data_IF_594122242435
#
_entry.id   IF_594122242435
#
_cell.length_a   1.000
_cell.length_b   1.000
_cell.length_c   1.000
_cell.angle_alpha   90.00
_cell.angle_beta   90.00
_cell.angle_gamma   90.00
#
_symmetry.space_group_name_H-M   'P 1'
#
loop_
_entity.id
_entity.type
_entity.pdbx_description
1 polymer ?
#
# COMPACT_ATOMS: atom_id res chain seq x y z
N UNK A 1 16.30 -20.15 29.54
CA UNK A 1 15.33 -19.08 29.17
C UNK A 1 13.56 -19.54 28.92
N UNK A 2 13.05 -19.16 29.75
CA UNK A 2 11.42 -18.91 29.19
C UNK A 2 11.08 -18.47 27.79
N UNK A 3 10.24 -18.88 27.28
CA UNK A 3 9.27 -18.56 26.39
C UNK A 3 9.35 -17.27 26.14
N UNK A 4 8.60 -16.51 27.12
CA UNK A 4 7.77 -15.41 27.20
C UNK A 4 9.52 -14.62 27.33
N UNK A 5 10.35 -14.95 27.67
CA UNK A 5 11.87 -13.92 27.39
C UNK A 5 12.86 -14.43 26.62
N UNK A 6 12.22 -14.82 25.37
CA UNK A 6 12.65 -15.24 23.72
C UNK A 6 11.49 -14.11 23.04
N UNK A 7 10.32 -14.04 23.34
CA UNK A 7 9.14 -12.89 22.92
C UNK A 7 9.71 -11.35 23.20
N UNK A 8 10.18 -11.09 24.38
CA UNK A 8 10.66 -9.90 24.65
C UNK A 8 11.81 -9.48 24.03
N UNK A 9 12.85 -10.46 22.60
CA UNK A 9 13.35 -9.65 22.22
C UNK A 9 12.90 -9.22 20.47
N UNK A 10 11.77 -10.24 20.34
CA UNK A 10 10.97 -10.71 18.99
C UNK A 10 10.49 -9.15 18.50
N UNK A 11 9.59 -8.31 19.06
CA UNK A 11 9.12 -7.40 18.59
C UNK A 11 10.47 -5.97 18.10
N UNK A 12 11.72 -6.33 19.06
CA UNK A 12 13.01 -5.36 18.20
C UNK A 12 13.11 -5.92 16.65
N UNK A 13 13.27 -7.48 16.47
CA UNK A 13 13.50 -7.72 15.83
C UNK A 13 12.21 -7.39 14.08
N UNK A 14 11.07 -7.62 14.65
CA UNK A 14 10.12 -6.88 14.18
C UNK A 14 10.08 -5.20 14.09
N UNK A 15 11.17 -4.36 14.08
CA UNK A 15 11.08 -3.10 13.81
C UNK A 15 10.41 -1.84 14.59
N UNK A 16 10.31 -2.54 15.64
CA UNK A 16 9.00 -2.60 17.25
C UNK A 16 9.84 -1.56 18.39
N UNK A 17 9.89 -0.17 18.71
CA UNK A 17 10.76 -0.26 20.05
C UNK A 17 10.00 -0.89 21.30
N UNK A 18 10.53 -0.72 22.48
CA UNK A 18 10.00 -1.04 23.88
C UNK A 18 8.99 -0.51 24.26
N UNK A 19 8.92 0.90 24.15
CA UNK A 19 7.64 1.89 24.33
C UNK A 19 6.56 1.00 23.41
N UNK A 20 6.46 0.74 22.32
CA UNK A 20 5.57 0.48 20.53
C UNK A 20 5.06 -0.89 21.57
N UNK A 21 5.92 -1.60 22.20
CA UNK A 21 5.39 -3.05 22.71
C UNK A 21 4.60 -2.91 23.85
N UNK A 22 5.26 -2.01 24.97
CA UNK A 22 4.78 -1.53 26.30
C UNK A 22 3.25 -0.84 26.08
N UNK A 23 2.74 -0.33 25.14
CA UNK A 23 1.44 0.10 24.43
C UNK A 23 0.97 -0.72 24.20
N UNK A 24 1.71 -2.16 23.25
CA UNK A 24 0.48 -3.20 22.67
C UNK A 24 0.25 -4.19 23.51
N UNK A 25 0.99 -4.27 24.59
CA UNK A 25 0.26 -4.78 25.89
C UNK A 25 -0.75 -4.48 26.30
N UNK A 26 -0.86 -3.07 26.67
CA UNK A 26 -1.31 -2.01 27.01
C UNK A 26 -3.00 -2.37 26.73
N UNK A 27 -2.83 -2.04 25.48
CA UNK A 27 -3.92 -2.08 24.30
C UNK A 27 -4.66 -3.71 24.35
N UNK A 28 -3.87 -4.55 25.04
CA UNK A 28 -4.18 -5.93 24.57
C UNK A 28 -4.78 -6.79 25.87
N UNK A 29 -5.14 -6.04 27.11
CA UNK A 29 -4.54 -6.07 28.66
C UNK A 29 -3.84 -7.37 28.63
N UNK A 30 -2.96 -8.19 27.58
CA UNK A 30 -1.88 -9.44 27.60
C UNK A 30 -1.12 -9.30 27.09
N UNK A 31 0.09 -10.00 26.51
CA UNK A 31 0.58 -9.95 26.09
C UNK A 31 0.39 -10.83 24.66
N UNK A 32 0.72 -10.25 23.33
CA UNK A 32 0.46 -10.43 21.67
C UNK A 32 1.09 -11.82 21.48
N UNK A 33 0.13 -12.55 20.98
CA UNK A 33 0.78 -13.78 20.36
C UNK A 33 1.40 -13.45 19.21
N UNK A 34 2.28 -14.45 18.30
CA UNK A 34 3.06 -14.15 17.07
C UNK A 34 2.47 -13.68 16.34
N UNK A 35 1.00 -14.37 16.02
CA UNK A 35 0.08 -13.34 15.04
C UNK A 35 -0.28 -11.56 15.44
N UNK A 36 -0.66 -11.55 16.42
CA UNK A 36 -0.87 -10.26 16.89
C UNK A 36 0.49 -9.30 16.73
N UNK A 37 1.36 -9.71 17.44
CA UNK A 37 2.66 -8.97 17.46
C UNK A 37 3.26 -8.45 15.70
N UNK A 38 3.30 -9.82 14.51
CA UNK A 38 3.39 -9.72 13.37
C UNK A 38 2.45 -8.50 12.60
N UNK A 39 1.31 -8.29 12.97
CA UNK A 39 0.14 -7.41 12.86
C UNK A 39 0.57 -6.01 13.13
N UNK A 40 1.08 -5.82 14.55
CA UNK A 40 0.98 -4.51 15.23
C UNK A 40 2.45 -3.86 14.52
N UNK A 41 3.51 -5.23 14.06
CA UNK A 41 4.96 -4.70 14.16
C UNK A 41 4.61 -3.82 12.34
N UNK A 42 3.52 -4.51 11.66
CA UNK A 42 3.65 -3.48 10.27
C UNK A 42 2.41 -2.55 10.39
N UNK A 43 1.37 -2.78 11.09
CA UNK A 43 0.52 -1.59 11.01
C UNK A 43 1.05 -0.34 12.21
N UNK A 44 2.13 -0.57 13.08
CA UNK A 44 3.01 0.42 13.51
C UNK A 44 4.18 0.90 12.94
N UNK A 45 4.33 0.63 11.90
CA UNK A 45 5.56 0.64 11.09
C UNK A 45 5.61 2.12 10.46
N UNK A 46 6.50 2.83 10.09
CA UNK A 46 6.04 4.10 9.73
C UNK A 46 6.27 4.09 8.27
N UNK A 47 6.10 2.55 7.62
CA UNK A 47 5.37 2.92 6.72
C UNK A 47 4.25 2.94 5.98
N UNK A 48 3.48 2.03 6.77
CA UNK A 48 1.59 2.56 7.36
C UNK A 48 1.37 3.46 8.13
N UNK A 49 1.90 3.56 9.05
CA UNK A 49 1.45 4.23 10.13
C UNK A 49 1.66 5.94 10.43
N UNK A 50 2.98 6.30 9.26
CA UNK A 50 3.19 7.94 9.33
C UNK A 50 3.72 8.58 10.67
N UNK A 51 4.26 8.01 11.19
CA UNK A 51 4.37 8.09 12.84
C UNK A 51 5.29 9.49 13.21
N UNK A 52 5.89 9.79 12.25
CA UNK A 52 6.43 11.41 12.38
C UNK A 52 5.75 12.22 11.03
N UNK A 53 5.85 11.93 10.27
CA UNK A 53 4.68 12.58 9.31
C UNK A 53 3.64 13.05 9.48
N UNK A 54 2.68 12.31 9.71
CA UNK A 54 1.15 12.46 10.06
C UNK A 54 1.01 13.57 10.23
N UNK A 55 1.45 14.15 11.66
CA UNK A 55 0.98 15.54 12.43
C UNK A 55 1.88 16.75 11.38
N UNK A 56 2.85 16.65 10.63
CA UNK A 56 2.86 17.18 9.47
C UNK A 56 1.94 17.90 8.05
N UNK A 57 1.56 16.49 8.08
CA UNK A 57 1.08 16.05 6.88
C UNK A 57 -0.67 16.96 7.44
N UNK A 58 -0.95 16.53 8.23
CA UNK A 58 -2.39 17.21 8.51
C UNK A 58 -2.70 18.78 8.80
N UNK A 59 -1.08 19.80 8.33
CA UNK A 59 -1.03 20.76 8.27
C UNK A 59 -1.67 21.19 6.91
N UNK A 60 -1.40 20.46 5.92
CA UNK A 60 -2.06 20.63 4.20
C UNK A 60 -3.17 21.20 4.08
N UNK A 61 -3.79 21.48 3.15
CA UNK A 61 -5.21 22.33 3.14
C UNK A 61 -5.55 20.99 2.18
N UNK A 62 -6.39 20.51 2.73
CA UNK A 62 -7.24 19.44 2.00
C UNK A 62 -8.35 19.81 1.31
N UNK A 63 -9.29 21.16 1.59
CA UNK A 63 -10.44 21.17 0.85
C UNK A 63 -10.39 22.28 -0.35
N UNK A 64 -11.57 21.56 -0.66
CA UNK A 64 -11.80 22.34 -2.34
C UNK A 64 -12.67 22.25 -3.22
N UNK A 65 -13.62 23.04 -4.52
CA UNK A 65 -14.63 23.07 -4.66
C UNK A 65 -15.14 21.38 -5.23
N UNK A 66 -13.63 21.20 -6.21
CA UNK A 66 -13.82 20.30 -6.88
C UNK A 66 -13.03 19.33 -6.48
N UNK A 67 -13.08 18.95 -5.26
CA UNK A 67 -12.60 18.15 -4.25
C UNK A 67 -13.89 16.91 -3.54
N UNK A 68 -13.75 15.53 -4.32
CA UNK A 68 -14.43 14.35 -4.54
C UNK A 68 -14.19 13.68 -3.35
N UNK A 69 -12.92 13.28 -3.67
CA UNK A 69 -12.07 12.63 -2.42
C UNK A 69 -10.68 13.02 -1.80
N UNK A 70 -11.11 13.58 -0.28
CA UNK A 70 -9.72 13.94 0.08
C UNK A 70 -8.48 12.69 0.60
N UNK A 71 -7.97 13.02 1.11
CA UNK A 71 -6.56 11.86 1.94
C UNK A 71 -7.49 11.28 3.15
N UNK A 72 -7.37 9.99 2.66
CA UNK A 72 -8.27 8.66 3.83
C UNK A 72 -8.87 7.72 2.89
N UNK A 73 -8.73 7.90 1.45
CA UNK A 73 -9.14 6.41 0.63
C UNK A 73 -7.77 6.38 -0.23
N UNK A 74 -7.87 5.02 -0.79
CA UNK A 74 -6.65 4.90 -1.81
C UNK A 74 -6.38 5.28 -2.86
N UNK A 75 -6.95 6.56 -3.24
CA UNK A 75 -6.61 7.62 -3.98
C UNK A 75 -7.62 9.29 -3.90
N UNK A 76 -7.12 9.59 -4.14
CA UNK A 76 -7.40 11.25 -4.00
C UNK A 76 -8.80 11.64 -5.53
N UNK A 77 -9.68 11.84 -5.93
CA UNK A 77 -10.53 12.53 -6.78
C UNK A 77 -10.90 13.99 -6.73
N UNK A 78 -11.00 14.24 -8.14
CA UNK A 78 -11.53 15.96 -8.36
C UNK A 78 -12.62 15.66 -9.54
N UNK A 79 -13.76 16.44 -9.47
CA UNK A 79 -14.12 16.72 -10.33
C UNK A 79 -13.85 17.15 -11.44
N UNK A 80 -14.07 16.95 -12.94
CA UNK A 80 -13.81 17.18 -14.12
C UNK A 80 -14.71 17.99 -14.62
N UNK A 81 -15.76 18.00 -14.59
CA UNK A 81 -17.23 18.54 -15.16
C UNK A 81 -17.38 17.41 -16.23
N UNK A 82 -18.76 17.57 -16.28
CA UNK A 82 -19.79 16.51 -17.62
C UNK A 82 -20.02 15.41 -16.77
N UNK A 83 -19.92 15.23 -15.63
CA UNK A 83 -20.45 14.24 -14.31
C UNK A 83 -19.25 13.09 -14.49
N UNK A 84 -18.08 13.46 -15.21
CA UNK A 84 -17.11 12.84 -15.20
C UNK A 84 -15.66 13.13 -13.34
N UNK A 85 -15.17 12.18 -13.15
CA UNK A 85 -14.44 12.13 -12.23
C UNK A 85 -12.80 11.54 -12.54
N UNK A 86 -11.88 12.73 -12.23
CA UNK A 86 -10.40 11.99 -11.96
C UNK A 86 -9.69 11.76 -10.99
N UNK A 87 -9.15 10.42 -10.58
CA UNK A 87 -8.95 9.56 -9.52
C UNK A 87 -7.08 9.79 -9.66
N UNK A 88 -6.57 9.84 -8.40
CA UNK A 88 -4.88 10.18 -8.93
C UNK A 88 -4.06 9.72 -7.26
N UNK A 89 -2.80 9.01 -7.10
CA UNK A 89 -2.14 9.08 -6.37
C UNK A 89 -1.05 8.96 -6.84
N UNK A 90 0.16 9.10 -6.47
CA UNK A 90 1.36 9.13 -6.27
C UNK A 90 2.02 7.75 -5.31
N UNK A 91 2.74 7.48 -5.64
CA UNK A 91 3.46 6.00 -4.75
C UNK A 91 4.96 5.99 -4.66
N UNK A 92 5.58 5.47 -3.78
CA UNK A 92 7.42 5.10 -3.97
C UNK A 92 7.30 4.08 -3.74
N UNK A 93 8.37 3.18 -4.53
CA UNK A 93 9.01 1.94 -4.38
C UNK A 93 10.45 1.96 -4.23
N UNK A 94 11.20 2.90 -3.63
CA UNK A 94 12.60 3.45 -3.53
C UNK A 94 13.25 2.21 -3.15
N UNK A 95 13.30 1.51 -1.86
CA UNK A 95 14.09 0.16 -1.03
C UNK A 95 14.01 -0.91 -2.47
N UNK A 96 12.54 -1.05 -2.27
CA UNK A 96 12.78 -2.55 -3.35
C UNK A 96 13.29 -2.04 -4.63
N UNK A 97 13.28 -1.18 -5.17
CA UNK A 97 13.92 -0.83 -6.74
C UNK A 97 15.32 -0.58 -6.31
N UNK A 98 15.90 -0.48 -5.20
CA UNK A 98 17.63 -0.06 -4.90
C UNK A 98 17.95 -1.77 -4.85
N UNK A 99 17.24 -2.53 -4.52
CA UNK A 99 17.55 -4.04 -4.96
C UNK A 99 17.36 -4.93 -5.71
N UNK A 100 16.30 -4.95 -6.12
CA UNK A 100 15.80 -5.50 -7.48
C UNK A 100 15.36 -4.22 -8.32
N UNK A 101 15.99 -3.62 -9.00
CA UNK A 101 14.96 -2.52 -9.79
C UNK A 101 14.08 -2.95 -10.70
N UNK A 102 14.12 -4.02 -11.37
CA UNK A 102 12.92 -4.04 -12.44
C UNK A 102 12.17 -4.80 -11.19
N UNK A 103 11.96 -5.68 -11.16
CA UNK A 103 10.72 -5.82 -9.84
C UNK A 103 9.99 -4.83 -9.29
N UNK A 104 10.78 -4.15 -8.52
CA UNK A 104 10.61 -3.16 -7.64
C UNK A 104 10.04 -2.13 -8.15
N UNK A 105 10.41 -1.73 -9.50
CA UNK A 105 9.66 -0.50 -10.10
C UNK A 105 8.72 -1.09 -11.04
N UNK A 106 8.28 -2.79 -11.53
CA UNK A 106 7.05 -3.15 -12.01
C UNK A 106 5.70 -2.93 -10.72
N UNK A 107 5.95 -3.59 -9.84
CA UNK A 107 5.17 -3.73 -8.69
C UNK A 107 4.78 -2.25 -8.03
N UNK A 108 5.44 -1.46 -8.44
CA UNK A 108 5.29 -0.07 -7.60
C UNK A 108 4.48 0.73 -8.80
N UNK A 109 4.28 0.21 -10.14
CA UNK A 109 3.49 0.26 -11.75
C UNK A 109 1.81 -0.16 -10.42
N UNK A 110 2.25 -1.81 -10.65
CA UNK A 110 1.09 -2.43 -10.15
C UNK A 110 0.24 -2.34 -9.12
N UNK A 111 0.74 -1.38 -7.78
CA UNK A 111 0.37 -1.04 -6.84
C UNK A 111 -1.03 0.23 -7.15
N UNK A 112 -0.12 1.28 -7.40
CA UNK A 112 -0.57 2.52 -8.19
C UNK A 112 -2.22 2.40 -9.01
N UNK A 113 -1.83 0.94 -9.96
CA UNK A 113 -3.13 1.02 -10.70
C UNK A 113 -4.03 0.42 -9.77
N UNK A 114 -3.65 -0.59 -8.79
CA UNK A 114 -4.45 -0.70 -7.49
C UNK A 114 -5.31 0.22 -7.07
N UNK A 115 -4.59 0.92 -6.42
CA UNK A 115 -5.10 1.87 -5.47
C UNK A 115 -6.68 3.12 -6.66
N UNK A 116 -5.96 3.04 -7.58
CA UNK A 116 -6.79 4.23 -8.56
C UNK A 116 -7.98 3.05 -9.05
N UNK A 117 -8.36 1.92 -9.09
CA UNK A 117 -9.25 0.86 -9.89
C UNK A 117 -10.04 0.68 -8.33
N UNK A 118 -9.57 1.00 -7.14
CA UNK A 118 -10.25 0.63 -5.58
C UNK A 118 -11.30 1.52 -5.88
N UNK A 119 -10.68 2.81 -5.99
CA UNK A 119 -11.96 3.76 -6.06
C UNK A 119 -12.79 3.90 -6.95
N UNK A 120 -13.07 2.35 -8.25
CA UNK A 120 -14.11 2.61 -9.21
C UNK A 120 -13.22 3.36 -10.69
N UNK A 121 -12.39 4.28 -10.57
CA UNK A 121 -11.61 4.67 -11.86
C UNK A 121 -10.86 3.61 -12.50
N UNK A 122 -11.04 4.31 -14.22
CA UNK A 122 -10.41 3.37 -14.41
C UNK A 122 -8.80 3.80 -14.79
N UNK A 123 -7.88 3.08 -14.87
CA UNK A 123 -6.81 3.53 -14.91
C UNK A 123 -6.88 3.88 -16.72
N UNK A 124 -5.84 5.05 -16.95
CA UNK A 124 -5.55 6.26 -17.91
C UNK A 124 -4.53 6.11 -18.75
N UNK A 125 -3.50 6.53 -17.50
CA UNK A 125 -2.31 7.09 -17.45
C UNK A 125 -1.78 6.63 -16.10
N UNK A 126 -0.18 6.48 -16.28
CA UNK A 126 0.69 6.70 -15.48
C UNK A 126 1.93 7.17 -15.83
N UNK A 127 2.67 7.61 -14.32
CA UNK A 127 4.04 8.78 -14.90
C UNK A 127 5.13 8.44 -13.53
N UNK A 128 6.46 8.93 -13.74
CA UNK A 128 7.15 8.11 -13.43
C UNK A 128 7.92 8.97 -12.75
N UNK A 129 8.08 9.34 -11.80
CA UNK A 129 9.46 10.23 -10.76
C UNK A 129 10.69 9.64 -10.37
N UNK A 130 11.90 9.96 -11.20
CA UNK A 130 12.96 9.07 -10.83
C UNK A 130 14.36 9.78 -10.27
N UNK A 131 14.92 9.44 -9.45
CA UNK A 131 16.15 9.73 -9.07
C UNK A 131 17.03 8.39 -9.29
N UNK A 132 18.17 8.57 -9.31
CA UNK A 132 19.29 8.41 -9.03
C UNK A 132 20.40 8.66 -9.55
N UNK A 133 21.69 8.06 -8.79
CA UNK A 133 22.85 8.37 -9.03
C UNK A 133 24.01 9.22 -10.77
N UNK A 134 24.70 9.79 -10.38
CA UNK A 134 25.86 10.06 -12.00
C UNK A 134 25.18 9.31 -12.97
N UNK A 135 25.70 9.54 -13.87
CA UNK A 135 25.66 9.32 -15.81
C UNK A 135 26.59 7.89 -15.44
N UNK A 136 27.85 8.52 -14.73
CA UNK A 136 29.37 7.56 -14.94
C UNK A 136 29.35 6.40 -13.69
N UNK A 137 28.45 6.60 -13.11
CA UNK A 137 28.49 5.09 -12.41
C UNK A 137 27.80 3.93 -13.29
N UNK A 138 28.55 3.18 -13.09
CA UNK A 138 27.68 1.71 -13.61
C UNK A 138 26.22 0.80 -12.43
N UNK A 139 26.38 1.25 -11.50
CA UNK A 139 25.52 0.75 -10.41
C UNK A 139 24.21 1.61 -10.81
N UNK A 140 24.27 3.30 -11.07
CA UNK A 140 22.95 3.99 -11.59
C UNK A 140 22.90 4.06 -13.13
N UNK A 141 23.38 3.31 -14.02
CA UNK A 141 23.30 2.97 -15.28
C UNK A 141 22.24 1.62 -15.59
N UNK A 142 22.75 0.69 -14.19
CA UNK A 142 22.00 -0.81 -14.02
C UNK A 142 20.65 -0.36 -13.16
N UNK A 143 20.46 0.66 -12.41
CA UNK A 143 19.51 1.03 -11.72
C UNK A 143 18.04 1.70 -12.49
N UNK A 144 18.89 2.29 -13.39
CA UNK A 144 18.04 3.50 -14.39
C UNK A 144 17.33 2.18 -15.46
N UNK A 145 18.34 1.48 -16.14
CA UNK A 145 17.98 0.61 -17.10
C UNK A 145 16.72 -0.18 -17.22
N UNK A 146 17.11 -0.97 -15.55
CA UNK A 146 16.17 -2.18 -15.11
C UNK A 146 14.76 -1.26 -14.69
N UNK A 147 14.64 -0.36 -13.69
CA UNK A 147 13.71 0.29 -13.36
C UNK A 147 12.80 0.84 -14.55
N UNK A 148 13.43 1.32 -15.23
CA UNK A 148 12.56 2.04 -16.73
C UNK A 148 11.55 0.86 -17.38
N UNK A 149 12.82 -0.33 -17.55
CA UNK A 149 12.48 -1.91 -18.35
C UNK A 149 11.31 -2.53 -17.48
N UNK A 150 11.02 -2.25 -16.17
CA UNK A 150 9.70 -2.53 -14.90
C UNK A 150 8.94 -2.01 -15.41
N UNK A 151 9.17 -0.75 -15.25
CA UNK A 151 7.72 0.11 -15.64
C UNK A 151 6.83 -0.48 -16.98
N UNK A 152 8.07 -0.09 -17.89
CA UNK A 152 8.06 -0.14 -19.23
C UNK A 152 6.86 -2.13 -19.48
N UNK A 153 7.48 -2.99 -18.86
CA UNK A 153 6.90 -4.28 -18.80
C UNK A 153 5.56 -4.27 -17.86
N UNK A 154 5.28 -3.75 -17.31
CA UNK A 154 4.32 -3.76 -16.44
C UNK A 154 3.35 -3.13 -17.15
N UNK A 155 3.21 -2.05 -17.28
CA UNK A 155 1.91 -0.74 -17.51
C UNK A 155 2.03 -1.02 -19.47
N UNK A 156 3.20 -1.52 -20.09
CA UNK A 156 2.18 -2.10 -21.34
C UNK A 156 1.96 -3.30 -21.22
N UNK A 157 2.00 -4.43 -20.37
CA UNK A 157 1.39 -5.72 -20.30
C UNK A 157 -0.13 -5.18 -19.94
N UNK A 158 -0.20 -4.09 -19.01
CA UNK A 158 -1.92 -4.11 -18.20
C UNK A 158 -2.62 -3.30 -19.45
N UNK A 159 -1.31 -2.11 -20.35
CA UNK A 159 -2.19 -1.81 -21.23
C UNK A 159 -2.24 -0.26 -21.03
N UNK A 160 -2.16 0.22 -19.92
CA UNK A 160 -2.16 1.57 -19.40
C UNK A 160 -0.58 2.04 -19.56
N UNK A 161 -0.51 3.44 -20.35
CA UNK A 161 0.67 4.22 -20.81
C UNK A 161 0.85 5.00 -20.03
N UNK A 162 2.88 4.80 -19.75
CA UNK A 162 3.37 5.80 -19.47
C UNK A 162 3.34 7.10 -20.07
N UNK A 163 2.55 8.01 -20.18
CA UNK A 163 2.78 9.17 -20.48
C UNK A 163 3.51 10.63 -20.45
N UNK A 164 4.57 10.66 -19.57
CA UNK A 164 5.59 11.48 -18.98
C UNK A 164 6.15 11.22 -17.57
N UNK A 165 6.58 11.69 -17.15
CA UNK A 165 7.60 11.82 -16.03
C UNK A 165 8.54 12.70 -15.83
N UNK A 166 9.62 12.38 -15.17
CA UNK A 166 10.45 13.38 -14.37
C UNK A 166 11.81 12.11 -13.88
N UNK A 167 13.00 12.81 -14.68
CA UNK A 167 13.99 12.24 -14.42
C UNK A 167 15.74 12.94 -13.62
N UNK A 168 15.86 12.61 -12.94
CA UNK A 168 17.08 13.54 -12.25
C UNK A 168 17.95 12.83 -11.56
N UNK A 169 19.39 13.06 -11.44
CA UNK A 169 20.78 12.18 -11.53
C UNK A 169 21.57 13.48 -10.36
N UNK A 170 21.98 12.79 -9.35
CA UNK A 170 22.89 13.44 -8.57
C UNK A 170 23.72 12.13 -7.54
N UNK A 171 24.69 12.60 -7.17
CA UNK A 171 25.44 11.23 -6.47
C UNK A 171 24.60 10.95 -5.11
N UNK A 172 24.05 11.71 -4.42
CA UNK A 172 23.49 11.03 -3.64
C UNK A 172 22.19 9.82 -3.36
N UNK A 173 21.64 10.05 -4.48
CA UNK A 173 20.58 8.79 -4.90
C UNK A 173 21.29 7.81 -5.93
N UNK A 174 22.88 7.22 -5.58
CA UNK A 174 23.37 6.06 -6.43
C UNK A 174 23.29 4.76 -4.82
N UNK A 175 23.12 5.77 -3.70
CA UNK A 175 22.44 4.36 -2.73
C UNK A 175 21.38 3.89 -2.40
N UNK A 176 20.45 5.15 -2.53
CA UNK A 176 18.90 5.37 -2.32
C UNK A 176 18.34 5.79 -3.43
N UNK A 177 18.25 5.34 -4.69
CA UNK A 177 17.24 5.72 -5.67
C UNK A 177 15.96 5.90 -5.34
N UNK A 178 15.33 7.08 -5.91
CA UNK A 178 13.62 6.99 -6.12
C UNK A 178 13.28 6.86 -7.27
N UNK A 179 12.03 5.78 -6.60
CA UNK A 179 11.10 5.22 -7.96
C UNK A 179 9.88 5.49 -7.49
N UNK A 180 9.53 6.57 -8.05
CA UNK A 180 7.21 6.86 -7.99
C UNK A 180 6.67 6.90 -8.94
N UNK A 181 5.95 6.32 -8.55
CA UNK A 181 5.22 5.98 -9.85
C UNK A 181 3.59 6.90 -9.44
N UNK A 182 2.99 7.61 -10.40
CA UNK A 182 1.86 8.14 -10.39
C UNK A 182 1.14 7.61 -11.18
N UNK A 183 -0.51 7.02 -11.19
CA UNK A 183 -1.55 6.87 -11.95
C UNK A 183 -3.23 7.72 -11.91
N UNK A 184 -3.53 8.06 -13.15
CA UNK A 184 -4.42 8.90 -13.60
C UNK A 184 -5.56 7.80 -13.75
N UNK A 185 -6.48 7.69 -13.50
CA UNK A 185 -7.76 7.14 -13.37
C UNK A 185 -9.15 8.23 -13.45
N UNK A 186 -10.11 7.46 -14.89
CA UNK A 186 -11.26 7.92 -15.00
C UNK A 186 -12.86 7.62 -14.47
N UNK A 187 -13.48 8.36 -13.83
CA UNK A 187 -14.88 7.63 -13.50
C UNK A 187 -15.80 8.43 -13.62
N UNK A 188 -17.43 7.84 -13.86
CA UNK A 188 -18.56 8.58 -13.83
C UNK A 188 -18.53 9.26 -12.16
N UNK A 189 -18.69 10.24 -11.43
CA UNK A 189 -18.65 10.71 -10.59
C UNK A 189 -19.27 9.98 -9.04
N UNK A 190 -20.63 9.19 -9.98
CA UNK A 190 -21.23 8.60 -8.87
C UNK A 190 -20.67 6.91 -8.80
N UNK A 191 -20.24 6.87 -9.44
CA UNK A 191 -19.16 5.78 -9.91
C UNK A 191 -17.97 5.57 -8.61
N UNK A 192 -17.72 6.50 -7.57
CA UNK A 192 -16.08 6.35 -6.60
C UNK A 192 -16.77 5.72 -6.10
N UNK A 193 -16.36 4.62 -5.58
CA UNK A 193 -16.46 3.53 -4.54
C UNK A 193 -15.32 4.01 -3.26
N UNK A 194 -16.03 4.27 -2.05
CA UNK A 194 -14.81 4.28 -0.76
C UNK A 194 -14.95 2.58 -0.15
N UNK A 195 -14.05 2.86 0.11
CA UNK A 195 -13.72 1.63 1.02
C UNK A 195 -13.65 1.12 2.43
N UNK A 196 -14.81 1.80 3.12
CA UNK A 196 -15.36 1.32 4.27
C UNK A 196 -16.13 0.24 4.37
N UNK A 197 -15.69 -0.95 5.17
CA UNK A 197 -16.60 -1.66 5.71
C UNK A 197 -17.88 -1.91 6.02
N UNK A 198 -19.13 -2.34 5.46
CA UNK A 198 -20.45 -1.59 5.93
C UNK A 198 -21.21 -3.69 5.74
N UNK A 199 -22.34 -3.52 7.18
CA UNK A 199 -22.58 -4.40 6.46
C UNK A 199 -22.40 -6.15 7.82
N UNK A 200 -22.85 -6.11 9.03
CA UNK A 200 -22.62 -7.39 9.77
C UNK A 200 -23.40 -8.37 9.28
N UNK A 201 -22.14 -9.54 8.83
CA UNK A 201 -22.99 -10.88 8.23
C UNK A 201 -22.12 -10.65 7.28
N UNK A 202 -22.07 -9.53 6.22
CA UNK A 202 -21.58 -9.21 4.90
C UNK A 202 -19.89 -10.26 4.41
N UNK A 203 -20.04 -10.84 3.06
CA UNK A 203 -18.88 -11.80 3.35
C UNK A 203 -17.57 -10.64 2.82
N UNK A 204 -16.38 -11.05 4.05
CA UNK A 204 -15.05 -10.73 2.78
C UNK A 204 -14.30 -11.62 1.95
N UNK A 205 -13.95 -11.19 0.60
CA UNK A 205 -13.66 -12.33 0.03
C UNK A 205 -12.54 -11.94 -0.48
N UNK A 206 -11.34 -12.19 -1.07
CA UNK A 206 -10.24 -12.05 -1.74
C UNK A 206 -10.89 -12.79 -3.29
N UNK A 207 -10.02 -11.34 -3.50
CA UNK A 207 -9.64 -11.70 -5.22
C UNK A 207 -8.15 -11.61 -5.68
N UNK A 208 -8.00 -12.31 -6.61
CA UNK A 208 -6.81 -12.61 -7.76
C UNK A 208 -5.75 -13.49 -7.36
N UNK A 209 -4.58 -13.35 -7.14
CA UNK A 209 -3.66 -14.13 -6.83
C UNK A 209 -3.52 -15.10 -5.80
N UNK A 210 -2.55 -15.96 -5.89
CA UNK A 210 -2.63 -16.59 -4.16
C UNK A 210 -1.63 -16.12 -3.63
N UNK A 211 -1.55 -16.53 -2.26
CA UNK A 211 -1.03 -15.62 -1.08
C UNK A 211 0.33 -16.78 -0.73
N UNK A 212 1.62 -16.20 -0.92
CA UNK A 212 2.63 -16.58 -0.82
C UNK A 212 3.73 -15.91 0.33
N UNK A 213 4.74 -16.46 0.21
CA UNK A 213 5.69 -15.81 1.53
C UNK A 213 6.43 -14.28 0.74
N UNK A 214 5.78 -14.00 0.14
CA UNK A 214 6.70 -12.48 -0.62
C UNK A 214 6.17 -11.28 0.10
N UNK A 215 7.52 -11.15 0.33
CA UNK A 215 7.43 -9.15 1.35
C UNK A 215 7.32 -9.88 2.58
N UNK A 216 7.31 -10.54 3.24
CA UNK A 216 7.33 -11.17 4.85
C UNK A 216 8.26 -10.40 5.29
N UNK A 217 8.11 -9.26 5.81
CA UNK A 217 9.19 -8.60 6.82
C UNK A 217 9.30 -7.03 6.47
N UNK A 218 8.73 -7.30 4.65
CA UNK A 218 9.05 -5.55 4.05
C UNK A 218 8.77 -4.47 4.79
N UNK A 219 8.02 -3.81 5.12
CA UNK A 219 8.07 -2.98 4.95
C UNK A 219 7.94 -2.18 7.15
N UNK A 220 7.69 -3.22 7.81
CA UNK A 220 8.66 -3.17 8.92
C UNK A 220 9.93 -3.49 9.03
N UNK A 221 10.82 -4.03 8.74
CA UNK A 221 12.07 -3.76 8.39
C UNK A 221 12.99 -3.20 7.68
N UNK A 222 12.15 -2.82 6.30
CA UNK A 222 12.32 -1.79 5.44
C UNK A 222 12.49 -0.33 6.74
N UNK A 223 11.43 0.03 7.36
CA UNK A 223 10.94 1.22 8.22
C UNK A 223 11.88 1.25 9.05
N UNK A 224 12.72 -0.26 9.85
CA UNK A 224 13.64 0.21 10.72
C UNK A 224 15.06 0.11 10.68
N UNK A 225 15.41 -0.07 9.37
CA UNK A 225 16.72 -0.92 8.95
C UNK A 225 17.30 0.24 8.39
N UNK A 226 18.15 0.96 9.10
CA UNK A 226 19.61 1.64 7.98
C UNK A 226 19.99 1.06 7.22
N UNK A 227 20.46 1.14 5.82
CA UNK A 227 21.09 0.66 4.97
C UNK A 227 21.81 -0.43 4.91
N UNK A 228 22.44 -1.05 5.85
CA UNK A 228 23.15 -2.03 6.35
C UNK A 228 23.58 -3.35 5.49
N UNK A 229 24.63 -3.75 4.76
CA UNK A 229 24.86 -4.75 4.20
C UNK A 229 24.80 -6.45 4.68
N UNK A 230 23.52 -6.72 5.46
CA UNK A 230 22.87 -7.80 5.90
C UNK A 230 22.63 -8.45 4.74
N UNK A 231 23.16 -9.54 4.26
CA UNK A 231 22.84 -10.38 2.73
C UNK A 231 21.77 -11.30 3.46
N UNK A 232 21.66 -11.58 4.77
CA UNK A 232 21.06 -12.91 5.08
C UNK A 232 18.99 -12.00 5.60
N UNK A 233 19.10 -11.10 5.59
CA UNK A 233 17.81 -10.25 5.95
C UNK A 233 17.15 -9.65 4.40
N UNK A 234 17.68 -10.13 3.43
CA UNK A 234 16.65 -9.61 1.81
C UNK A 234 15.69 -10.41 2.03
N UNK A 235 14.58 -9.40 1.89
CA UNK A 235 12.97 -10.14 1.65
C UNK A 235 12.81 -10.92 0.55
N UNK A 236 12.17 -11.45 0.60
CA UNK A 236 11.66 -12.45 -1.10
C UNK A 236 11.09 -11.00 -1.86
N UNK A 237 11.88 -10.79 -3.18
CA UNK A 237 11.60 -10.09 -3.95
C UNK A 237 10.18 -10.11 -4.82
N UNK A 238 9.38 -9.28 -4.54
CA UNK A 238 8.26 -9.45 -5.33
C UNK A 238 8.44 -9.47 -6.41
N UNK A 239 7.27 -10.34 -6.88
CA UNK A 239 7.24 -10.63 -8.29
C UNK A 239 5.83 -10.06 -8.85
N UNK A 240 5.74 -9.08 -9.33
CA UNK A 240 4.02 -8.63 -10.10
C UNK A 240 3.83 -9.72 -11.36
N UNK A 241 2.86 -9.87 -11.91
CA UNK A 241 1.82 -10.41 -12.66
C UNK A 241 1.18 -9.22 -13.85
N UNK A 242 1.82 -8.98 -14.53
CA UNK A 242 0.84 -7.77 -14.76
C UNK A 242 -0.25 -8.72 -16.08
N UNK A 243 -0.36 -9.95 -16.14
CA UNK A 243 -1.47 -10.33 -17.11
C UNK A 243 -2.30 -11.24 -15.94
N UNK A 244 -2.41 -10.88 -14.91
CA UNK A 244 -3.47 -10.97 -13.47
C UNK A 244 -4.20 -9.75 -13.40
N UNK A 245 -3.21 -8.79 -13.41
CA UNK A 245 -3.20 -7.31 -13.01
C UNK A 245 -4.55 -6.74 -13.81
N UNK A 246 -4.13 -7.24 -15.61
CA UNK A 246 -5.15 -6.98 -15.80
C UNK A 246 -6.66 -7.35 -16.30
N UNK A 247 -6.30 -8.81 -15.62
CA UNK A 247 -7.83 -9.58 -15.51
C UNK A 247 -8.25 -9.04 -14.19
N UNK A 248 -7.80 -8.86 -13.32
CA UNK A 248 -8.54 -8.73 -11.76
C UNK A 248 -8.56 -7.01 -11.72
N UNK A 249 -8.62 -5.95 -12.45
CA UNK A 249 -8.94 -4.49 -13.04
C UNK A 249 -9.65 -4.84 -13.55
N UNK A 250 -10.20 -5.29 -14.61
CA UNK A 250 -11.62 -5.81 -15.57
C UNK A 250 -12.71 -6.33 -14.69
N UNK A 251 -12.15 -7.29 -14.33
CA UNK A 251 -13.47 -7.74 -13.34
C UNK A 251 -13.78 -6.98 -12.01
N UNK A 252 -12.89 -6.30 -10.94
CA UNK A 252 -13.23 -4.93 -10.55
C UNK A 252 -14.06 -3.83 -11.00
N UNK A 253 -13.43 -3.71 -11.61
CA UNK A 253 -14.65 -2.40 -12.96
C UNK A 253 -15.61 -2.89 -12.82
N UNK A 254 -16.21 -4.15 -13.75
CA UNK A 254 -17.23 -4.57 -14.04
C UNK A 254 -18.26 -5.25 -12.83
N UNK A 255 -17.61 -5.46 -11.37
CA UNK A 255 -18.17 -5.79 -10.26
C UNK A 255 -18.74 -4.61 -9.70
N UNK A 256 -18.02 -3.00 -9.75
CA UNK A 256 -18.32 -1.98 -9.02
C UNK A 256 -19.54 -1.67 -10.36
N UNK A 257 -19.39 -1.80 -11.50
CA UNK A 257 -20.57 -1.46 -12.49
C UNK A 257 -21.93 -1.69 -12.40
N UNK A 258 -21.96 -3.25 -11.92
CA UNK A 258 -22.78 -4.01 -11.23
C UNK A 258 -23.38 -3.32 -10.23
N UNK A 259 -22.65 -2.79 -8.81
CA UNK A 259 -22.80 -2.62 -7.96
C UNK A 259 -23.01 -3.69 -7.04
N UNK A 260 -22.43 -4.50 -7.20
CA UNK A 260 -21.99 -6.08 -6.65
C UNK A 260 -21.03 -5.85 -4.92
N UNK A 261 -20.79 -4.89 -4.86
CA UNK A 261 -19.56 -4.85 -3.82
C UNK A 261 -20.09 -3.50 -2.75
N UNK A 262 -20.36 -3.79 -1.69
CA UNK A 262 -20.34 -2.58 -0.59
C UNK A 262 -18.76 -2.02 -0.77
N UNK A 263 -17.61 -2.63 -0.45
CA UNK A 263 -16.20 -1.88 -0.55
C UNK A 263 -15.29 -2.79 -1.54
N UNK A 264 -14.15 -2.16 -1.51
CA UNK A 264 -13.23 -2.52 -2.44
C UNK A 264 -11.61 -2.00 -2.07
N UNK A 265 -10.75 -2.94 -1.64
CA UNK A 265 -9.57 -2.16 -1.19
C UNK A 265 -8.36 -2.93 -1.58
N UNK A 266 -7.37 -2.74 -2.02
CA UNK A 266 -6.19 -3.06 -2.43
C UNK A 266 -4.85 -4.01 -1.56
N UNK A 267 -4.83 -4.96 -1.90
CA UNK A 267 -3.55 -5.10 -0.92
C UNK A 267 -2.22 -4.87 -1.36
N UNK A 268 -1.47 -4.01 -1.11
CA UNK A 268 -0.21 -3.63 -1.17
C UNK A 268 0.39 -4.11 0.34
N UNK A 269 1.34 -3.03 1.08
CA UNK A 269 1.98 -2.96 2.22
C UNK A 269 0.94 -3.93 3.40
N UNK A 270 1.84 -4.96 4.04
CA UNK A 270 1.15 -5.59 5.54
C UNK A 270 0.02 -6.98 4.74
N UNK A 271 -0.06 -6.51 3.95
CA UNK A 271 -1.10 -7.44 2.71
C UNK A 271 -2.26 -7.53 3.84
N UNK A 272 -2.91 -8.87 3.81
CA UNK A 272 -4.46 -8.46 4.39
C UNK A 272 -4.82 -7.99 5.50
N UNK A 273 -3.95 -7.68 6.30
CA UNK A 273 -3.85 -7.12 7.97
C UNK A 273 -3.43 -5.11 7.25
N UNK A 274 -3.62 -4.93 6.44
CA UNK A 274 -3.35 -3.67 5.96
C UNK A 274 -4.71 -3.40 5.87
N UNK A 275 -5.34 -4.14 5.01
CA UNK A 275 -6.71 -4.18 3.87
C UNK A 275 -7.98 -4.21 5.00
N UNK A 276 -7.78 -5.12 5.68
CA UNK A 276 -8.83 -5.64 6.44
C UNK A 276 -8.58 -5.02 7.53
N UNK A 277 -8.12 -4.21 8.03
CA UNK A 277 -8.07 -3.58 9.87
C UNK A 277 -8.40 -1.98 9.24
N UNK A 278 -7.91 -1.56 7.94
CA UNK A 278 -8.27 -0.09 7.55
C UNK A 278 -9.86 -0.08 6.93
N UNK A 279 -10.28 -0.93 6.33
CA UNK A 279 -11.84 -1.52 5.71
C UNK A 279 -12.81 -1.22 7.24
N UNK A 280 -12.09 -2.19 8.18
CA UNK A 280 -13.24 -2.13 9.30
C UNK A 280 -13.21 -0.71 10.31
N UNK A 281 -11.89 -0.17 10.12
CA UNK A 281 -11.40 1.08 10.94
C UNK A 281 -12.54 2.25 10.56
N UNK A 282 -12.18 2.21 9.01
CA UNK A 282 -13.43 3.62 8.66
C UNK A 282 -14.91 2.89 8.40
N UNK A 283 -15.25 2.03 8.66
CA UNK A 283 -16.42 1.14 8.57
C UNK A 283 -16.69 1.33 9.73
N UNK A 284 -16.22 1.33 10.98
CA UNK A 284 -16.71 1.10 12.69
C UNK A 284 -17.13 -0.45 12.96
N UNK A 285 -16.17 -1.04 12.21
CA UNK A 285 -16.97 -2.64 12.24
C UNK A 285 -15.61 -3.76 12.87
N UNK A 286 -15.72 -4.94 12.91
CA UNK A 286 -15.16 -5.69 13.01
C UNK A 286 -14.96 -6.85 11.98
N UNK A 287 -14.45 -7.39 12.48
CA UNK A 287 -14.05 -8.37 10.84
C UNK A 287 -13.40 -9.91 10.98
N UNK A 288 -13.58 -10.92 10.47
CA UNK A 288 -13.37 -11.95 10.98
C UNK A 288 -12.20 -12.86 9.89
N UNK A 289 -11.45 -13.25 10.17
CA UNK A 289 -10.65 -14.36 8.94
C UNK A 289 -10.29 -15.22 9.13
N UNK A 290 -10.81 -16.30 8.37
CA UNK A 290 -10.23 -17.57 8.41
C UNK A 290 -9.28 -17.69 7.43
N UNK A 291 -7.84 -17.81 7.73
CA UNK A 291 -6.97 -18.11 7.27
C UNK A 291 -6.61 -19.43 6.62
N UNK A 292 -6.99 -20.55 7.08
CA UNK A 292 -7.09 -21.51 5.99
C UNK A 292 -8.05 -22.03 4.75
N UNK A 293 -8.86 -20.90 4.59
CA UNK A 293 -9.71 -20.30 3.38
C UNK A 293 -8.48 -19.63 2.73
N UNK A 294 -7.87 -18.63 2.78
CA UNK A 294 -7.03 -17.77 2.26
C UNK A 294 -6.51 -19.53 0.70
N UNK A 295 -6.45 -18.97 -0.36
CA UNK A 295 -5.43 -19.58 -1.25
C UNK A 295 -4.16 -19.24 -1.44
N UNK A 296 -3.62 -20.23 -0.93
CA UNK A 296 -2.00 -20.48 -0.51
C UNK A 296 -1.24 -20.84 -1.93
N UNK A 297 0.37 -20.32 -2.19
CA UNK A 297 0.90 -20.76 -3.17
C UNK A 297 1.88 -21.64 -2.98
N UNK A 298 2.48 -21.56 -1.23
CA UNK A 298 2.67 -22.44 -0.71
C UNK A 298 1.98 -23.27 0.41
N UNK A 299 2.18 -24.55 0.53
CA UNK A 299 1.73 -25.23 1.37
C UNK A 299 2.47 -24.79 2.58
N UNK A 300 1.97 -24.73 4.06
CA UNK A 300 2.38 -25.19 5.30
C UNK A 300 2.81 -23.81 5.25
N UNK A 301 1.83 -22.43 5.32
CA UNK A 301 2.29 -20.90 5.90
C UNK A 301 1.82 -21.02 7.21
N UNK A 302 2.39 -20.71 8.06
CA UNK A 302 1.74 -20.14 9.24
C UNK A 302 0.81 -19.00 9.59
N UNK A 303 -0.06 -19.11 10.46
CA UNK A 303 -1.46 -18.01 10.27
C UNK A 303 -0.97 -16.27 10.45
N UNK A 304 0.23 -16.09 10.77
CA UNK A 304 1.11 -14.85 10.86
C UNK A 304 1.63 -14.40 9.10
N UNK A 305 2.47 -15.59 8.78
CA UNK A 305 2.59 -15.49 7.09
C UNK A 305 1.66 -15.44 6.34
N UNK A 306 0.46 -15.91 6.47
CA UNK A 306 -0.81 -15.11 5.34
C UNK A 306 -1.22 -13.97 5.67
N UNK A 307 -1.67 -13.40 7.02
CA UNK A 307 -2.18 -12.40 7.42
C UNK A 307 -1.09 -10.78 6.66
N UNK A 308 0.51 -11.41 6.63
CA UNK A 308 1.57 -10.29 6.36
C UNK A 308 2.10 -10.38 5.18
N UNK A 309 1.71 -11.50 4.22
CA UNK A 309 2.29 -11.62 2.85
C UNK A 309 1.81 -10.10 2.00
N UNK A 310 2.74 -9.84 1.30
CA UNK A 310 2.49 -9.09 0.73
C UNK A 310 2.70 -9.62 -0.82
N UNK A 311 2.03 -10.55 -1.13
CA UNK A 311 2.01 -11.32 -2.82
C UNK A 311 0.77 -10.17 -3.28
N UNK A 312 1.29 -9.93 -4.81
CA UNK A 312 0.94 -8.62 -5.46
C UNK A 312 -0.39 -9.27 -6.06
N UNK A 313 -1.21 -8.08 -7.05
CA UNK A 313 -2.02 -8.91 -7.53
C UNK A 313 -3.76 -9.54 -7.12
N UNK A 314 -3.86 -8.91 -5.85
CA UNK A 314 -4.59 -9.22 -4.42
C UNK A 314 -5.83 -7.42 -4.37
N UNK A 315 -7.31 -7.87 -4.42
CA UNK A 315 -7.52 -7.46 -3.60
C UNK A 315 -8.93 -7.51 -2.59
N UNK A 316 -9.74 -7.00 -1.73
CA UNK A 316 -10.15 -7.32 -0.56
C UNK A 316 -11.43 -6.65 -0.92
N UNK A 317 -12.85 -7.62 -0.81
CA UNK A 317 -14.19 -6.80 -0.65
C UNK A 317 -15.08 -7.60 -0.19
N UNK A 318 -15.82 -6.23 0.26
CA UNK A 318 -16.83 -7.02 0.74
C UNK A 318 -18.39 -7.00 0.06
N UNK A 319 -19.26 -8.25 0.30
CA UNK A 319 -19.94 -8.86 -0.73
C UNK A 319 -20.95 -8.88 0.59
N UNK A 320 -22.52 -8.65 -0.03
CA UNK A 320 -23.72 -9.26 0.83
C UNK A 320 -24.08 -10.60 0.67
N UNK A 321 -24.44 -11.49 1.15
CA UNK A 321 -24.74 -13.11 1.18
C UNK A 321 -25.53 -12.81 0.10
N UNK A 322 -26.77 -12.24 -0.48
CA UNK A 322 -27.75 -12.66 -1.63
C UNK A 322 -26.75 -12.13 -2.65
N UNK A 323 -25.62 -11.75 -2.89
CA UNK A 323 -25.01 -11.38 -3.90
C UNK A 323 -23.53 -11.93 -4.61
N UNK A 324 -23.32 -13.11 -2.84
CA UNK A 324 -22.00 -13.63 -3.49
C UNK A 324 -21.95 -14.73 -4.54
N UNK A 325 -22.84 -15.18 -5.30
CA UNK A 325 -22.81 -15.77 -5.79
C UNK A 325 -22.10 -15.53 -7.52
N UNK A 326 -23.38 -14.39 -7.22
CA UNK A 326 -23.45 -13.48 -8.86
C UNK A 326 -22.15 -12.91 -8.75
N UNK A 327 -21.42 -12.39 -7.64
CA UNK A 327 -19.71 -11.86 -8.00
C UNK A 327 -18.45 -13.52 -7.88
N UNK A 328 -18.76 -14.62 -7.85
CA UNK A 328 -18.00 -15.47 -7.79
C UNK A 328 -18.53 -16.37 -9.38
N UNK A 329 -19.56 -15.76 -9.88
CA UNK A 329 -19.34 -16.66 -11.21
C UNK A 329 -19.15 -15.32 -12.35
N UNK A 330 -19.27 -13.90 -11.88
CA UNK A 330 -18.67 -12.78 -12.17
C UNK A 330 -17.10 -13.10 -12.63
N UNK A 331 -16.68 -13.41 -12.27
CA UNK A 331 -14.79 -13.46 -11.42
C UNK A 331 -14.38 -14.34 -12.18
N UNK A 332 -15.21 -15.81 -12.04
CA UNK A 332 -14.77 -16.87 -12.78
C UNK A 332 -15.00 -17.20 -14.36
N UNK A 333 -15.80 -15.91 -14.81
CA UNK A 333 -15.88 -15.46 -16.52
C UNK A 333 -14.80 -14.43 -16.78
N UNK A 334 -14.06 -13.95 -15.97
CA UNK A 334 -12.70 -12.82 -16.37
C UNK A 334 -11.47 -14.08 -15.56
N UNK A 335 -11.25 -15.23 -15.41
CA UNK A 335 -10.58 -16.04 -14.83
C UNK A 335 -9.91 -15.19 -13.58
N UNK A 336 -10.50 -14.82 -12.74
CA UNK A 336 -9.94 -14.31 -11.48
C UNK A 336 -10.62 -14.85 -10.34
N UNK A 337 -10.00 -15.29 -9.26
CA UNK A 337 -10.50 -16.00 -8.60
C UNK A 337 -11.06 -15.08 -7.39
N UNK A 338 -11.85 -15.80 -6.73
CA UNK A 338 -12.51 -15.25 -5.61
C UNK A 338 -13.00 -16.13 -4.64
N UNK A 339 -12.59 -16.21 -3.28
CA UNK A 339 -12.67 -16.58 -2.01
C UNK A 339 -13.27 -16.44 -1.09
N UNK A 340 -14.37 -16.45 -0.79
CA UNK A 340 -14.64 -15.52 0.59
C UNK A 340 -13.69 -16.31 1.81
N UNK A 341 -13.53 -15.27 2.61
CA UNK A 341 -11.94 -15.87 3.45
C UNK A 341 -12.53 -15.61 4.87
N UNK A 342 -13.67 -14.48 5.06
CA UNK A 342 -14.37 -14.27 6.39
C UNK A 342 -15.74 -12.99 6.20
N UNK A 343 -15.45 -12.72 7.57
CA UNK A 343 -17.26 -12.15 7.59
C UNK A 343 -16.53 -10.38 8.43
N UNK A 344 -17.63 -9.52 8.30
CA UNK A 344 -17.94 -8.81 8.89
C UNK A 344 -18.73 -8.47 9.93
N UNK A 345 -18.02 -8.25 10.91
CA UNK A 345 -18.74 -8.42 12.33
C UNK A 345 -19.51 -7.09 12.97
N UNK A 346 -19.84 -7.09 14.41
CA UNK A 346 -19.88 -6.06 15.13
C UNK A 346 -19.22 -6.28 16.08
N UNK A 347 -17.62 -7.17 16.73
CA UNK A 347 -17.03 -6.81 17.50
C UNK A 347 -16.17 -5.52 17.40
N UNK A 348 -16.09 -4.94 16.22
CA UNK A 348 -15.06 -3.73 16.12
C UNK A 348 -13.52 -4.37 16.52
N UNK A 349 -13.36 -6.46 16.62
CA UNK A 349 -12.11 -6.64 16.60
C UNK A 349 -11.70 -7.29 15.35
N UNK A 350 -10.17 -7.10 14.73
CA UNK A 350 -9.65 -7.97 13.58
C UNK A 350 -9.25 -9.62 14.18
N UNK A 351 -10.52 -10.65 14.03
CA UNK A 351 -10.28 -11.84 14.76
C UNK A 351 -9.73 -12.77 13.68
N UNK A 352 -8.34 -13.04 13.89
CA UNK A 352 -7.95 -14.17 13.05
C UNK A 352 -8.12 -15.69 13.59
N UNK A 353 -8.58 -16.69 12.66
CA UNK A 353 -9.06 -17.84 13.00
C UNK A 353 -8.26 -18.74 11.99
N UNK A 354 -7.85 -19.88 12.62
CA UNK A 354 -6.80 -21.27 12.13
C UNK A 354 -7.49 -22.44 13.02
N UNK A 355 -7.92 -23.52 11.85
CA UNK A 355 -8.41 -24.96 12.62
C UNK A 355 -9.70 -24.22 13.31
N UNK A 356 -10.34 -23.43 13.04
CA UNK A 356 -11.74 -22.95 14.03
C UNK A 356 -11.46 -22.38 14.94
N UNK A 357 -9.91 -22.44 15.20
CA UNK A 357 -9.88 -21.51 16.88
C UNK A 357 -8.71 -20.22 16.44
N UNK A 358 -9.55 -19.00 17.52
CA UNK A 358 -8.78 -17.81 17.44
C UNK A 358 -7.27 -17.98 17.65
N UNK A 359 -6.70 -17.36 16.65
CA UNK A 359 -5.30 -17.57 16.89
C UNK A 359 -5.03 -16.31 16.96
N UNK A 360 -5.87 -14.86 16.46
CA UNK A 360 -5.56 -13.43 16.89
C UNK A 360 -6.58 -13.00 16.71
N UNK A 361 -6.71 -12.13 17.88
CA UNK A 361 -7.66 -11.05 18.53
C UNK A 361 -7.45 -9.84 18.82
N UNK A 362 -7.15 -8.24 17.57
CA UNK A 362 -7.20 -7.23 18.30
C UNK A 362 -8.00 -6.08 17.72
N UNK A 363 -8.03 -5.10 18.89
CA UNK A 363 -8.61 -3.82 18.37
C UNK A 363 -8.89 -3.52 17.31
N UNK A 364 -9.61 -3.14 16.32
CA UNK A 364 -9.40 -2.73 15.03
C UNK A 364 -8.60 -1.12 15.34
N UNK A 365 -9.03 0.06 16.45
CA UNK A 365 -8.91 1.23 16.31
C UNK A 365 -7.34 0.77 17.40
N UNK A 366 -6.97 -0.08 17.95
CA UNK A 366 -5.74 -0.26 18.29
C UNK A 366 -4.28 -0.19 16.89
N UNK A 367 -5.34 -0.83 16.04
CA UNK A 367 -4.28 -0.94 14.97
C UNK A 367 -3.94 0.00 14.12
N UNK A 368 -5.34 0.62 13.76
CA UNK A 368 -4.96 2.07 12.62
C UNK A 368 -5.15 3.30 13.71
N UNK A 369 -5.70 3.38 14.58
CA UNK A 369 -6.35 5.09 15.48
C UNK A 369 -5.18 5.30 15.77
N UNK A 370 -5.20 4.41 17.10
CA UNK A 370 -3.96 4.55 18.20
C UNK A 370 -2.51 4.33 18.12
N UNK A 371 -2.03 4.35 16.78
CA UNK A 371 -0.74 3.80 16.85
C UNK A 371 -0.04 5.19 17.41
N UNK A 372 1.03 4.97 18.04
CA UNK A 372 1.51 6.22 18.53
C UNK A 372 2.48 7.36 17.43
N UNK A 373 1.91 8.58 17.62
CA UNK A 373 2.65 9.36 16.93
C UNK A 373 4.05 10.47 17.41
N UNK A 374 4.54 10.60 16.78
CA UNK A 374 5.62 11.25 16.96
C UNK A 374 5.78 12.74 16.81
N UNK A 375 5.45 13.85 17.74
CA UNK A 375 6.44 14.99 17.42
C UNK A 375 8.07 15.23 17.52
N UNK A 376 8.64 15.74 16.30
CA UNK A 376 9.74 16.08 16.61
C UNK A 376 10.34 17.55 16.60
N UNK A 377 11.24 17.68 16.98
CA UNK A 377 11.41 19.43 17.61
C UNK A 377 12.62 19.34 16.61
N UNK A 378 12.72 19.74 15.35
CA UNK A 378 14.20 19.69 14.58
C UNK A 378 14.75 21.42 14.87
N UNK A 379 15.96 21.28 14.24
CA UNK A 379 17.04 22.53 14.49
C UNK A 379 17.00 22.80 13.33
N UNK A 380 17.16 23.66 12.89
CA UNK A 380 18.00 24.33 11.63
C UNK A 380 19.27 23.68 11.60
N UNK A 381 19.73 23.01 10.73
CA UNK A 381 21.03 22.46 10.16
C UNK A 381 22.09 23.87 10.32
N UNK A 382 23.11 23.58 10.97
CA UNK A 382 24.10 24.93 11.13
C UNK A 382 24.85 25.46 10.11
N UNK A 383 25.25 24.37 9.34
CA UNK A 383 25.40 24.55 7.68
C UNK A 383 24.82 23.37 6.35
N UNK A 384 24.28 24.23 5.44
CA UNK A 384 23.98 23.19 4.80
C UNK A 384 24.00 21.75 4.21
N UNK A 385 23.29 21.21 4.11
CA UNK A 385 24.09 19.41 4.41
C UNK A 385 24.65 19.35 2.60
N UNK A 386 23.46 19.92 1.57
CA UNK A 386 24.54 20.53 0.41
C UNK A 386 24.58 21.70 0.08
N UNK A 387 25.64 22.19 -1.09
CA UNK A 387 25.74 23.01 -1.67
C UNK A 387 24.05 23.71 -1.71
N UNK A 388 24.03 24.74 -2.09
CA UNK A 388 22.47 25.51 -2.66
C UNK A 388 23.21 24.87 -4.02
N UNK A 389 21.80 24.36 -4.51
CA UNK A 389 22.30 24.54 -6.43
C UNK A 389 22.50 25.96 -7.25
N UNK A 390 23.75 25.41 -8.20
CA UNK A 390 23.81 26.58 -8.30
C UNK A 390 21.48 27.09 -9.10
N UNK A 391 21.85 28.60 -9.54
CA UNK A 391 20.31 28.83 -9.96
C UNK A 391 20.40 28.55 -11.46
N UNK A 392 19.46 27.87 -11.81
CA UNK A 392 19.32 27.25 -13.22
C UNK A 392 18.66 28.30 -13.53
N UNK A 393 17.76 29.32 -13.32
CA UNK A 393 17.11 29.91 -14.22
C UNK A 393 17.59 31.24 -13.48
N UNK A 394 18.06 31.83 -14.66
CA UNK A 394 18.95 33.10 -14.53
C UNK A 394 17.72 34.24 -13.68
N UNK A 395 17.56 35.09 -13.11
CA UNK A 395 16.60 36.20 -12.16
C UNK A 395 16.10 36.73 -13.37
N UNK A 396 15.62 36.34 -14.21
CA UNK A 396 14.32 36.90 -15.28
C UNK A 396 14.00 37.80 -14.73
N UNK A 397 13.38 39.16 -15.00
CA UNK A 397 12.72 40.14 -14.18
C UNK A 397 10.91 39.64 -14.45
N UNK A 398 10.71 38.60 -14.46
CA UNK A 398 9.48 38.23 -14.38
C UNK A 398 8.06 37.91 -13.42
N UNK A 399 7.59 38.91 -13.07
CA UNK A 399 6.46 39.08 -11.84
C UNK A 399 6.08 37.49 -11.09
N UNK A 400 6.05 37.32 -10.37
CA UNK A 400 6.11 36.11 -9.84
C UNK A 400 4.57 35.23 -10.46
N UNK A 401 3.34 35.96 -10.87
CA UNK A 401 2.26 35.46 -11.36
C UNK A 401 2.46 35.18 -12.69
N UNK A 402 3.55 35.45 -13.55
CA UNK A 402 3.55 35.06 -15.13
C UNK A 402 4.23 34.25 -14.71
N UNK A 403 5.50 33.48 -14.27
CA UNK A 403 6.65 32.39 -13.98
C UNK A 403 5.72 31.22 -14.16
N UNK A 404 4.50 30.36 -13.05
CA UNK A 404 3.81 29.51 -13.09
C UNK A 404 3.40 29.29 -14.30
N UNK A 405 2.55 30.00 -15.43
CA UNK A 405 2.12 29.95 -16.77
C UNK A 405 3.18 30.02 -18.21
N UNK A 406 4.82 29.93 -17.85
CA UNK A 406 5.25 29.69 -18.71
C UNK A 406 6.07 28.56 -18.50
N UNK A 407 5.93 28.13 -17.04
CA UNK A 407 6.19 26.71 -16.47
C UNK A 407 5.32 25.35 -17.44
N UNK A 408 3.66 25.81 -17.59
CA UNK A 408 3.17 24.84 -17.89
C UNK A 408 3.18 25.28 -19.75
#
# INVERSE_FOLDING_TARGET
MSEAAALSQRHRQLGLTDHEYELIVEKLEREPNEVELAVFSLMWSEHCAYKHSKLLLRTLPTEGPAVLMGPGENAGAVDVGGGLAVAFKVESHNHPSAVEPFQGAATGVGGILRDVFAVGARPIATLDSLRFGELDSSRSRYLLDRAVAGIGHYGNSVGVATVGGEIYFERPYEHNCLVNAMCLGIAPRERLTRSAAAGVGNHLVLLGALTGRDGIGGASVLASAELAEDEDKRPSVQIGDPFEEKKLLECCLELLDRGLLESLQDLGAAGLTSSSSEMASKGAVGVDIEVDRVPLREPGMEPFEVMISESQERMLCVVEPGRLDEVLALCERWEVRATPIGTVTDTRRLRVFAGGEIVGDMPVTALVDECPLYELEPEAPAEPIYPAPRPRVDPLHIPADQQLLELL
#
